data_IF_390478056807
#
_entry.id   IF_390478056807
#
_cell.length_a   1.000
_cell.length_b   1.000
_cell.length_c   1.000
_cell.angle_alpha   90.00
_cell.angle_beta   90.00
_cell.angle_gamma   90.00
#
_symmetry.space_group_name_H-M   'P 1'
#
loop_
_entity.id
_entity.type
_entity.pdbx_description
1 polymer ?
#
# COMPACT_ATOMS: atom_id res chain seq x y z
N UNK A 1 2.83 50.87 -46.10
CA UNK A 1 2.60 49.89 -47.06
C UNK A 1 3.01 48.64 -45.92
N UNK A 2 1.80 47.39 -46.72
CA UNK A 2 1.69 45.78 -46.13
C UNK A 2 2.85 45.49 -45.34
N UNK A 3 3.08 44.15 -44.52
CA UNK A 3 2.09 43.19 -44.24
C UNK A 3 2.55 42.22 -42.82
N UNK A 4 1.92 41.52 -42.22
CA UNK A 4 2.20 40.63 -41.29
C UNK A 4 2.90 39.62 -41.51
N UNK A 5 3.44 39.02 -40.17
CA UNK A 5 3.59 37.89 -39.45
C UNK A 5 4.38 37.36 -38.58
N UNK A 6 3.34 37.27 -37.54
CA UNK A 6 3.28 36.16 -36.59
C UNK A 6 4.48 35.47 -36.34
N UNK A 7 4.41 35.00 -34.85
CA UNK A 7 5.52 33.96 -34.42
C UNK A 7 4.79 34.22 -32.67
N UNK A 8 3.54 33.85 -32.63
CA UNK A 8 3.27 33.35 -31.12
C UNK A 8 3.92 31.77 -31.08
N UNK A 9 4.66 31.32 -29.73
CA UNK A 9 5.13 30.24 -29.71
C UNK A 9 6.61 30.43 -28.63
N UNK A 10 6.81 30.17 -27.25
CA UNK A 10 6.54 28.59 -27.05
C UNK A 10 6.54 29.23 -24.92
N UNK A 11 5.26 29.13 -24.50
CA UNK A 11 4.68 28.86 -23.35
C UNK A 11 4.94 27.24 -23.11
N UNK A 12 5.66 26.52 -22.76
CA UNK A 12 5.91 24.87 -22.13
C UNK A 12 6.88 24.63 -21.42
N UNK A 13 6.64 23.74 -20.71
CA UNK A 13 7.21 22.71 -20.13
C UNK A 13 8.68 22.88 -18.89
N UNK A 14 8.06 23.32 -17.78
CA UNK A 14 8.76 23.23 -16.74
C UNK A 14 7.37 22.51 -15.66
N UNK A 15 6.54 21.63 -16.32
CA UNK A 15 5.85 20.96 -15.45
C UNK A 15 6.70 19.62 -15.45
N UNK A 16 7.94 19.68 -14.13
CA UNK A 16 8.47 18.93 -14.11
C UNK A 16 7.25 17.90 -13.35
N UNK A 17 7.15 16.65 -14.51
CA UNK A 17 5.89 15.77 -13.67
C UNK A 17 6.40 14.76 -12.58
N UNK A 18 5.47 15.35 -11.49
CA UNK A 18 5.74 13.97 -10.40
C UNK A 18 5.50 13.06 -10.93
N UNK A 19 5.97 12.14 -11.90
CA UNK A 19 5.46 10.72 -12.15
C UNK A 19 6.16 9.84 -10.70
N UNK A 20 5.10 9.98 -10.23
CA UNK A 20 5.00 8.57 -8.95
C UNK A 20 5.55 7.60 -9.43
N UNK A 21 6.59 7.45 -9.61
CA UNK A 21 7.13 5.82 -9.08
C UNK A 21 6.13 4.79 -8.69
N UNK A 22 4.81 4.99 -9.01
CA UNK A 22 4.47 3.13 -8.98
C UNK A 22 5.48 2.68 -10.02
N UNK A 23 6.77 2.19 -9.49
CA UNK A 23 7.31 1.31 -10.18
C UNK A 23 5.79 -0.17 -9.98
N UNK A 24 5.82 -0.70 -10.75
CA UNK A 24 4.81 -1.56 -10.04
C UNK A 24 5.34 -2.67 -10.15
N UNK A 25 5.17 -3.12 -8.47
CA UNK A 25 5.67 -4.48 -7.91
C UNK A 25 5.35 -5.67 -8.83
N UNK A 26 6.82 -6.57 -9.18
CA UNK A 26 6.27 -6.77 -10.28
C UNK A 26 5.98 -8.27 -9.48
N UNK A 27 4.78 -9.13 -10.18
CA UNK A 27 4.41 -10.04 -9.37
C UNK A 27 3.70 -10.42 -8.05
N UNK A 28 3.72 -8.95 -7.38
CA UNK A 28 2.89 -8.74 -5.89
C UNK A 28 1.63 -8.56 -6.29
N UNK A 29 0.88 -9.13 -5.47
CA UNK A 29 -0.54 -9.12 -5.78
C UNK A 29 -1.52 -9.15 -4.20
N UNK A 30 -2.17 -8.12 -3.25
CA UNK A 30 -2.49 -8.44 -2.23
C UNK A 30 -3.84 -9.07 -2.83
N UNK A 31 -4.25 -10.43 -1.92
CA UNK A 31 -5.10 -11.51 -1.91
C UNK A 31 -6.06 -11.23 -0.73
N UNK A 32 -6.03 -11.03 0.41
CA UNK A 32 -6.91 -9.93 1.64
C UNK A 32 -6.44 -9.40 2.87
N UNK A 33 -6.54 -8.04 2.72
CA UNK A 33 -8.27 -8.19 2.38
C UNK A 33 -8.15 -7.51 1.21
N UNK A 34 -9.61 -7.78 0.40
CA UNK A 34 -9.85 -7.08 -0.78
C UNK A 34 -10.20 -5.51 -0.06
N UNK A 35 -10.15 -5.09 -1.57
CA UNK A 35 -10.69 -3.78 -1.53
C UNK A 35 -12.02 -3.43 -1.01
N UNK A 36 -12.69 -2.45 0.01
CA UNK A 36 -13.77 -2.43 0.68
C UNK A 36 -14.44 -3.29 1.30
N UNK A 37 -13.42 -4.56 1.68
CA UNK A 37 -13.99 -5.31 2.95
C UNK A 37 -13.99 -4.99 4.06
N UNK A 38 -15.32 -5.20 5.33
CA UNK A 38 -15.59 -4.79 6.41
C UNK A 38 -14.93 -6.44 7.26
N UNK A 39 -14.19 -5.64 8.32
CA UNK A 39 -13.29 -6.81 8.91
C UNK A 39 -13.34 -6.66 10.49
N UNK A 40 -14.76 -7.47 11.67
CA UNK A 40 -15.06 -6.88 12.26
C UNK A 40 -13.82 -7.59 13.58
N UNK A 41 -13.75 -6.65 14.12
CA UNK A 41 -12.61 -6.48 15.51
C UNK A 41 -14.29 -7.42 16.60
N UNK A 42 -13.73 -8.73 16.86
CA UNK A 42 -15.02 -9.06 18.00
C UNK A 42 -13.64 -9.60 19.03
N UNK A 43 -14.17 -10.54 20.14
CA UNK A 43 -13.77 -10.96 21.30
C UNK A 43 -12.86 -12.19 20.90
N UNK A 44 -13.41 -12.51 19.77
CA UNK A 44 -13.25 -13.79 19.33
C UNK A 44 -11.82 -13.73 18.18
N UNK A 45 -12.11 -12.99 16.97
CA UNK A 45 -11.65 -11.90 16.31
C UNK A 45 -10.31 -10.86 16.65
N UNK A 46 -9.60 -11.15 17.29
CA UNK A 46 -8.44 -10.36 17.51
C UNK A 46 -7.67 -9.86 16.74
N UNK A 47 -7.56 -10.73 15.70
CA UNK A 47 -6.07 -10.11 14.87
C UNK A 47 -6.91 -10.24 13.35
N UNK A 48 -6.63 -9.65 11.86
CA UNK A 48 -6.11 -9.62 10.35
C UNK A 48 -5.41 -9.92 9.84
N UNK A 49 -5.01 -10.67 8.39
CA UNK A 49 -3.81 -10.93 8.17
C UNK A 49 -4.09 -10.00 7.03
N UNK A 50 -2.58 -10.03 6.28
CA UNK A 50 -2.14 -9.67 4.42
C UNK A 50 -1.60 -10.73 4.26
N UNK A 51 -2.21 -10.95 3.39
CA UNK A 51 -2.13 -12.41 2.33
C UNK A 51 -1.67 -11.82 1.24
N UNK A 52 -0.53 -12.02 1.08
CA UNK A 52 0.35 -11.90 -0.25
C UNK A 52 0.39 -12.92 -1.54
N UNK A 53 0.07 -12.63 -2.83
CA UNK A 53 0.42 -13.61 -3.36
C UNK A 53 1.63 -13.04 -4.60
N UNK A 54 2.35 -14.06 -5.00
CA UNK A 54 3.37 -13.80 -5.65
C UNK A 54 3.32 -14.83 -6.86
N UNK A 55 3.63 -13.90 -8.58
CA UNK A 55 3.25 -14.53 -9.32
C UNK A 55 4.76 -14.70 -10.50
N UNK A 56 5.57 -14.66 -9.74
CA UNK A 56 6.98 -14.30 -10.18
C UNK A 56 7.79 -15.84 -10.20
N UNK A 57 8.42 -16.09 -10.63
CA UNK A 57 9.07 -17.61 -11.25
C UNK A 57 9.96 -17.36 -9.88
N UNK A 58 10.51 -18.74 -9.60
CA UNK A 58 11.08 -19.34 -8.41
C UNK A 58 12.24 -18.91 -8.48
N UNK A 59 12.75 -18.66 -9.77
CA UNK A 59 14.31 -17.52 -9.87
C UNK A 59 14.13 -16.28 -9.58
N UNK A 60 12.87 -15.89 -9.19
CA UNK A 60 13.14 -13.98 -9.62
C UNK A 60 11.76 -13.80 -8.24
N UNK A 61 12.03 -14.61 -7.27
CA UNK A 61 10.61 -13.90 -6.18
C UNK A 61 11.70 -12.56 -5.45
N UNK A 62 10.69 -12.02 -5.11
CA UNK A 62 10.64 -10.41 -3.97
C UNK A 62 10.83 -10.80 -2.71
N UNK A 63 11.97 -10.28 -1.71
CA UNK A 63 12.05 -10.48 -0.26
C UNK A 63 10.72 -9.68 0.12
N UNK A 64 9.94 -9.81 0.73
CA UNK A 64 9.46 -8.30 1.99
C UNK A 64 10.16 -8.20 2.75
N UNK A 65 10.20 -6.70 2.81
CA UNK A 65 11.37 -6.19 4.01
C UNK A 65 10.60 -5.22 5.01
N UNK A 66 9.02 -4.92 4.93
CA UNK A 66 8.49 -3.98 5.72
C UNK A 66 6.65 -4.41 5.14
N UNK A 67 6.29 -4.13 6.13
CA UNK A 67 4.85 -3.71 5.91
C UNK A 67 3.71 -2.96 7.28
N UNK A 68 3.68 -2.36 7.06
CA UNK A 68 2.68 -1.27 6.93
C UNK A 68 1.27 -1.24 7.24
N UNK A 69 0.70 -0.82 8.68
CA UNK A 69 -0.96 -0.84 8.68
C UNK A 69 -1.17 0.95 8.49
N UNK A 70 -2.03 1.35 7.46
CA UNK A 70 -2.23 2.63 7.84
C UNK A 70 -3.34 3.02 7.73
N UNK A 71 -3.67 4.26 8.63
CA UNK A 71 -4.60 4.81 8.67
C UNK A 71 -4.55 6.39 8.44
N UNK A 72 -5.75 7.27 8.33
CA UNK A 72 -6.10 8.70 8.65
C UNK A 72 -6.22 8.62 9.90
N UNK A 73 -5.95 10.04 10.67
CA UNK A 73 -5.77 10.56 12.34
C UNK A 73 -7.14 11.99 11.90
N UNK A 74 -7.89 12.07 12.94
CA UNK A 74 -8.85 13.64 12.69
C UNK A 74 -7.97 14.26 12.07
N UNK A 75 -7.70 14.78 11.93
CA UNK A 75 -6.35 15.62 11.18
C UNK A 75 -5.92 15.79 9.72
N UNK A 76 -6.95 14.48 8.99
CA UNK A 76 -5.97 13.49 7.77
C UNK A 76 -4.76 13.59 7.73
N UNK A 77 -3.72 13.35 9.00
CA UNK A 77 -2.82 12.61 8.80
C UNK A 77 -2.33 11.11 8.45
N UNK A 78 -1.12 10.91 8.06
CA UNK A 78 -1.66 9.25 8.10
C UNK A 78 -0.37 8.81 9.70
N UNK A 79 -0.96 7.75 10.14
CA UNK A 79 -1.09 7.07 11.09
C UNK A 79 -0.17 5.88 10.60
N UNK A 80 1.02 5.36 10.48
CA UNK A 80 1.54 4.55 10.32
C UNK A 80 2.21 3.74 11.26
N UNK A 81 1.55 2.81 11.28
CA UNK A 81 1.29 1.20 12.51
C UNK A 81 2.65 -0.22 11.14
N UNK A 82 3.85 0.12 12.20
CA UNK A 82 4.61 -1.20 11.72
C UNK A 82 4.09 -2.50 11.82
N UNK A 83 3.56 -3.26 11.30
CA UNK A 83 3.05 -4.74 11.85
C UNK A 83 4.22 -5.79 11.29
N UNK A 84 5.30 -5.64 10.57
CA UNK A 84 6.07 -6.61 10.36
C UNK A 84 7.08 -5.84 10.03
N UNK A 85 8.32 -6.43 10.50
CA UNK A 85 9.59 -6.02 9.32
C UNK A 85 10.93 -7.27 9.17
N UNK A 86 11.28 -7.36 8.39
CA UNK A 86 12.29 -8.69 8.20
C UNK A 86 13.02 -8.93 6.77
N UNK A 87 13.43 -9.84 6.46
CA UNK A 87 14.07 -10.11 4.97
C UNK A 87 13.48 -11.72 4.98
N UNK A 88 12.42 -11.72 4.66
CA UNK A 88 11.38 -12.71 3.94
C UNK A 88 10.81 -13.01 2.67
N UNK A 89 11.46 -13.87 1.94
CA UNK A 89 11.09 -14.22 0.68
C UNK A 89 9.97 -14.48 0.62
N UNK A 90 9.20 -13.82 -0.66
CA UNK A 90 7.72 -14.04 -0.55
C UNK A 90 7.85 -15.16 -1.56
N UNK A 91 7.10 -16.42 -1.23
CA UNK A 91 7.04 -17.79 -2.12
C UNK A 91 5.91 -17.54 -2.69
N UNK A 92 4.68 -18.05 -2.95
CA UNK A 92 3.52 -18.29 -3.40
C UNK A 92 2.75 -17.85 -2.86
N UNK A 93 1.96 -17.70 -1.51
CA UNK A 93 1.34 -17.01 -0.76
C UNK A 93 2.04 -16.74 0.55
N UNK A 94 2.30 -15.67 0.92
CA UNK A 94 2.69 -15.13 2.37
C UNK A 94 1.79 -14.41 3.08
N UNK A 95 1.67 -14.43 3.96
CA UNK A 95 0.39 -14.42 5.31
C UNK A 95 1.10 -13.70 6.51
N UNK A 96 1.00 -12.12 6.26
CA UNK A 96 1.14 -11.28 7.65
C UNK A 96 0.20 -11.38 9.01
N UNK A 97 0.69 -11.71 9.87
CA UNK A 97 -0.70 -11.33 10.77
C UNK A 97 -0.67 -9.98 11.64
N UNK A 98 -1.95 -9.36 12.23
CA UNK A 98 -1.97 -7.97 12.78
C UNK A 98 -2.65 -8.43 13.07
N UNK A 99 -2.42 -7.80 14.73
CA UNK A 99 -3.22 -7.55 16.25
C UNK A 99 -4.11 -6.26 15.68
N UNK A 100 -5.38 -6.89 16.09
CA UNK A 100 -6.00 -5.62 15.82
C UNK A 100 -6.36 -4.90 16.97
N UNK A 101 -5.86 -5.85 18.60
CA UNK A 101 -5.95 -5.25 19.74
C UNK A 101 -5.01 -3.97 19.83
N UNK A 102 -4.36 -3.66 19.31
CA UNK A 102 -3.19 -2.62 19.36
C UNK A 102 -3.89 -1.40 18.64
N UNK A 103 -5.19 -1.48 18.24
CA UNK A 103 -5.86 -0.15 17.36
C UNK A 103 -6.75 0.14 18.46
N UNK A 104 -6.03 1.50 18.65
CA UNK A 104 -7.05 2.11 20.02
C UNK A 104 -8.82 2.29 19.37
N UNK A 105 -9.41 2.15 20.52
CA UNK A 105 -10.87 1.89 20.14
C UNK A 105 -11.68 3.47 19.17
N UNK A 106 -10.67 4.70 19.54
CA UNK A 106 -10.98 5.73 18.92
C UNK A 106 -10.55 6.00 17.67
N UNK A 107 -9.76 4.93 16.94
CA UNK A 107 -9.48 4.63 15.33
C UNK A 107 -10.34 3.41 14.44
N UNK A 108 -11.44 3.55 15.42
CA UNK A 108 -12.81 2.41 14.94
C UNK A 108 -13.92 3.24 15.00
N UNK A 109 -14.80 3.22 13.34
CA UNK A 109 -14.57 2.39 12.47
C UNK A 109 -13.55 3.72 11.23
N UNK A 110 -12.52 2.78 11.18
CA UNK A 110 -11.62 3.96 10.24
C UNK A 110 -11.36 3.21 8.95
N UNK A 111 -11.08 3.89 7.84
CA UNK A 111 -10.63 3.40 6.83
C UNK A 111 -9.22 2.74 6.80
N UNK A 112 -8.15 1.78 6.44
CA UNK A 112 -7.04 1.50 6.68
C UNK A 112 -6.90 0.88 5.10
N UNK A 113 -5.42 0.92 5.50
CA UNK A 113 -5.17 -0.09 3.86
C UNK A 113 -3.55 -0.33 4.71
N UNK A 114 -2.97 -1.20 3.87
CA UNK A 114 -1.47 -2.05 3.98
C UNK A 114 -0.99 -1.15 3.34
N UNK A 115 1.02 -0.55 3.29
CA UNK A 115 2.44 -0.24 2.75
C UNK A 115 3.33 -1.71 2.85
N UNK A 116 3.49 -2.39 1.63
CA UNK A 116 4.03 -3.13 1.58
C UNK A 116 5.35 -2.93 0.72
N UNK A 117 6.47 -2.74 1.53
CA UNK A 117 7.96 -2.72 1.10
C UNK A 117 8.17 -4.20 0.44
N UNK A 118 9.30 -4.23 -1.14
CA UNK A 118 9.68 -5.44 -1.25
C UNK A 118 10.80 -5.04 -2.32
N UNK A 119 12.04 -6.27 -1.76
CA UNK A 119 12.78 -5.75 -2.79
C UNK A 119 13.33 -7.28 -4.00
N UNK A 120 13.76 -6.93 -4.99
CA UNK A 120 13.69 -7.64 -6.23
C UNK A 120 15.07 -6.89 -6.82
N UNK A 121 15.95 -8.21 -7.11
CA UNK A 121 17.58 -7.10 -7.98
C UNK A 121 17.69 -6.22 -7.36
N UNK A 122 18.15 -5.89 -6.42
CA UNK A 122 18.74 -4.48 -5.45
C UNK A 122 17.58 -3.37 -5.66
N UNK A 123 16.58 -3.29 -6.41
CA UNK A 123 15.37 -2.70 -6.54
C UNK A 123 14.33 -2.69 -5.49
N UNK A 124 14.24 -1.37 -4.30
CA UNK A 124 12.92 -1.46 -3.65
C UNK A 124 11.66 -1.42 -4.04
N UNK A 125 10.83 -1.59 -4.05
CA UNK A 125 9.40 -1.49 -4.46
C UNK A 125 8.55 -0.92 -3.33
N UNK A 126 7.75 0.05 -3.21
CA UNK A 126 6.42 0.08 -2.77
C UNK A 126 5.15 0.04 -3.24
N UNK A 127 4.20 -0.84 -2.65
CA UNK A 127 2.64 -1.24 -2.81
C UNK A 127 1.96 -1.32 -2.00
N UNK A 128 0.72 -0.31 -2.16
CA UNK A 128 -0.36 -0.02 -1.50
C UNK A 128 -1.41 -1.25 -1.34
N UNK A 129 -1.79 -1.45 -0.92
CA UNK A 129 -3.24 -2.45 -1.02
C UNK A 129 -4.51 -1.42 -1.26
N UNK A 130 -5.49 -2.31 -1.51
CA UNK A 130 -7.18 -1.87 -1.49
C UNK A 130 -7.17 -1.22 -0.21
N UNK A 131 -7.70 0.29 0.36
CA UNK A 131 -8.70 0.53 1.08
C UNK A 131 -9.73 0.04 1.84
N UNK A 132 -9.76 -0.48 3.23
CA UNK A 132 -10.80 -1.54 3.93
C UNK A 132 -10.69 -0.90 5.03
N UNK A 133 -12.11 -1.69 5.53
CA UNK A 133 -12.98 -0.71 6.87
C UNK A 133 -12.20 -1.82 8.29
N UNK A 134 -12.14 -1.13 9.35
CA UNK A 134 -12.22 -1.98 10.80
C UNK A 134 -13.27 -2.10 11.83
N UNK A 135 -13.89 -2.37 12.19
CA UNK A 135 -15.33 -2.24 12.68
C UNK A 135 -14.76 -2.96 14.15
N UNK A 136 -15.55 -2.07 15.06
CA UNK A 136 -15.97 -3.08 16.43
C UNK A 136 -17.50 -3.40 16.28
N UNK A 137 -17.77 -4.88 16.40
CA UNK A 137 -18.83 -5.44 16.85
C UNK A 137 -19.24 -5.47 18.54
N UNK A 138 -20.20 -4.87 18.67
CA UNK A 138 -20.47 -3.98 20.10
C UNK A 138 -21.07 -5.71 20.49
#
# INVERSE_FOLDING_TARGET
MLMRTTSIIFFLAWIATVFAQQQQCQGIEVLYPKADSIIAQTKEQASTYLILGNTNDDNNKPKLTKVSLIHLDDKNQEVVQDVWTGQDEILRVSAIQQDLKKLKTRDLPNTFWFRIFTQLDDSQCQYESGKFKITTNI
#
